data_IF_441936211992
#
_entry.id   IF_441936211992
#
_cell.length_a   1.000
_cell.length_b   1.000
_cell.length_c   1.000
_cell.angle_alpha   90.00
_cell.angle_beta   90.00
_cell.angle_gamma   90.00
#
_symmetry.space_group_name_H-M   'P 1'
#
loop_
_entity.id
_entity.type
_entity.pdbx_description
1 polymer ?
#
# COMPACT_ATOMS: atom_id res chain seq x y z
N UNK A 1 -64.19 -24.01 36.03
CA UNK A 1 -62.70 -24.56 36.36
C UNK A 1 -62.55 -26.05 36.07
N UNK A 2 -62.20 -26.42 34.63
CA UNK A 2 -62.07 -27.90 33.99
C UNK A 2 -61.14 -27.79 32.70
N UNK A 3 -60.05 -26.31 32.83
CA UNK A 3 -59.22 -26.22 31.47
C UNK A 3 -58.23 -26.63 31.92
N UNK A 4 -57.61 -26.81 33.00
CA UNK A 4 -56.06 -26.88 33.02
C UNK A 4 -55.73 -28.51 33.59
N UNK A 5 -56.73 -29.24 33.70
CA UNK A 5 -56.13 -30.37 33.54
C UNK A 5 -55.94 -31.45 32.28
N UNK A 6 -56.95 -30.86 31.40
CA UNK A 6 -56.62 -31.81 30.01
C UNK A 6 -55.58 -31.26 29.49
N UNK A 7 -54.84 -29.89 29.49
CA UNK A 7 -53.47 -29.88 29.10
C UNK A 7 -52.23 -30.56 29.71
N UNK A 8 -52.52 -30.94 30.81
CA UNK A 8 -51.61 -31.85 31.67
C UNK A 8 -51.34 -32.83 31.34
N UNK A 9 -52.27 -34.05 30.56
CA UNK A 9 -52.56 -35.00 30.01
C UNK A 9 -52.04 -35.16 28.92
N UNK A 10 -51.74 -34.26 28.23
CA UNK A 10 -51.52 -34.19 26.58
C UNK A 10 -49.91 -34.27 26.20
N UNK A 11 -49.71 -33.85 27.33
CA UNK A 11 -48.17 -33.74 27.19
C UNK A 11 -47.06 -35.16 27.35
N UNK A 12 -47.97 -36.13 28.25
CA UNK A 12 -47.85 -37.26 28.59
C UNK A 12 -47.83 -38.52 26.94
N UNK A 13 -47.91 -38.00 25.97
CA UNK A 13 -48.01 -38.69 24.79
C UNK A 13 -47.44 -38.52 24.06
N UNK A 14 -45.92 -37.51 24.00
CA UNK A 14 -45.00 -36.60 23.18
C UNK A 14 -44.63 -37.96 22.96
N UNK A 15 -44.01 -38.30 21.65
CA UNK A 15 -43.30 -39.66 21.29
C UNK A 15 -41.99 -38.97 21.34
N UNK A 16 -40.91 -40.25 21.73
CA UNK A 16 -39.45 -39.70 21.96
C UNK A 16 -38.99 -38.82 20.79
N UNK A 17 -39.11 -39.20 19.65
CA UNK A 17 -38.81 -39.03 18.03
C UNK A 17 -39.07 -37.29 18.64
N UNK A 18 -39.95 -36.99 18.82
CA UNK A 18 -39.87 -35.31 18.99
C UNK A 18 -39.05 -34.78 19.77
N UNK A 19 -38.56 -35.46 20.98
CA UNK A 19 -37.46 -34.68 21.83
C UNK A 19 -36.31 -35.03 21.12
N UNK A 20 -35.64 -36.18 20.42
CA UNK A 20 -34.62 -36.22 19.60
C UNK A 20 -34.39 -35.22 18.07
N UNK A 21 -35.69 -34.98 17.58
CA UNK A 21 -35.74 -34.30 16.92
C UNK A 21 -35.15 -32.66 17.32
N UNK A 22 -36.08 -32.37 18.40
CA UNK A 22 -35.57 -31.19 19.06
C UNK A 22 -34.80 -30.78 19.87
N UNK A 23 -34.07 -31.85 19.96
CA UNK A 23 -32.69 -31.73 20.17
C UNK A 23 -31.37 -31.41 19.23
N UNK A 24 -32.03 -32.68 18.25
CA UNK A 24 -31.28 -32.34 16.62
C UNK A 24 -31.19 -30.74 16.25
N UNK A 25 -32.13 -30.69 16.09
CA UNK A 25 -32.50 -28.98 15.65
C UNK A 25 -31.86 -27.86 16.19
N UNK A 26 -31.85 -27.81 18.02
CA UNK A 26 -31.41 -27.09 18.73
C UNK A 26 -29.63 -27.50 18.30
N UNK A 27 -29.27 -28.71 18.12
CA UNK A 27 -27.72 -28.92 17.81
C UNK A 27 -27.11 -28.20 16.82
N UNK A 28 -28.06 -28.05 15.48
CA UNK A 28 -27.93 -27.66 14.45
C UNK A 28 -27.40 -25.95 13.89
N UNK A 29 -29.15 -25.36 15.10
CA UNK A 29 -28.81 -23.97 15.54
C UNK A 29 -27.65 -23.75 15.99
N UNK A 30 -27.00 -24.32 17.26
CA UNK A 30 -25.55 -24.13 18.01
C UNK A 30 -24.60 -24.59 17.32
N UNK A 31 -24.87 -25.17 15.79
CA UNK A 31 -23.66 -25.24 15.09
C UNK A 31 -23.51 -24.00 14.33
N UNK A 32 -24.68 -23.92 13.41
CA UNK A 32 -24.84 -22.30 12.71
C UNK A 32 -24.05 -21.63 13.44
N UNK A 33 -24.50 -20.77 14.72
CA UNK A 33 -24.14 -19.90 15.40
C UNK A 33 -22.54 -19.61 15.18
N UNK A 34 -22.30 -21.17 15.41
CA UNK A 34 -20.69 -21.06 15.82
C UNK A 34 -19.54 -20.78 14.70
N UNK A 35 -20.87 -21.59 13.49
CA UNK A 35 -19.94 -21.44 11.70
C UNK A 35 -20.19 -19.71 11.50
N UNK A 36 -21.35 -19.17 12.48
CA UNK A 36 -21.15 -17.12 11.80
C UNK A 36 -19.99 -16.40 12.51
N UNK A 37 -19.81 -16.94 13.74
CA UNK A 37 -18.48 -16.68 14.85
C UNK A 37 -17.09 -16.53 14.18
N UNK A 38 -17.05 -18.35 13.09
CA UNK A 38 -15.78 -18.11 12.47
C UNK A 38 -16.19 -17.59 11.46
N UNK A 39 -16.54 -17.32 10.60
CA UNK A 39 -16.97 -16.57 9.26
C UNK A 39 -16.43 -14.98 9.41
N UNK A 40 -16.79 -14.82 11.13
CA UNK A 40 -16.96 -13.31 11.13
C UNK A 40 -15.12 -13.27 11.65
N UNK A 41 -14.77 -14.29 12.30
CA UNK A 41 -13.07 -14.24 12.40
C UNK A 41 -12.42 -14.30 10.99
N UNK A 42 -12.72 -15.22 10.33
CA UNK A 42 -11.99 -15.07 8.84
C UNK A 42 -12.19 -13.69 8.48
N UNK A 43 -13.40 -13.13 8.63
CA UNK A 43 -13.28 -11.81 7.69
C UNK A 43 -12.39 -10.80 8.11
N UNK A 44 -12.11 -10.92 9.74
CA UNK A 44 -11.67 -9.79 10.48
C UNK A 44 -9.92 -10.25 9.73
N UNK A 45 -9.77 -11.64 10.07
CA UNK A 45 -8.40 -11.95 9.93
C UNK A 45 -7.69 -11.34 8.64
N UNK A 46 -8.60 -11.93 6.72
CA UNK A 46 -8.33 -11.09 6.17
C UNK A 46 -7.95 -9.67 6.23
N UNK A 47 -8.99 -8.85 6.99
CA UNK A 47 -8.81 -7.44 6.97
C UNK A 47 -7.42 -7.19 7.64
N UNK A 48 -7.19 -7.65 8.82
CA UNK A 48 -6.13 -7.63 9.16
C UNK A 48 -4.39 -7.90 8.99
N UNK A 49 -4.90 -8.97 7.47
CA UNK A 49 -3.52 -9.16 7.24
C UNK A 49 -3.22 -8.01 5.80
N UNK A 50 -4.33 -7.69 5.77
CA UNK A 50 -4.43 -6.70 4.17
C UNK A 50 -3.54 -5.44 5.15
N UNK A 51 -3.94 -5.31 6.15
CA UNK A 51 -3.76 -3.80 6.59
C UNK A 51 -2.53 -3.76 7.44
N UNK A 52 -1.67 -5.20 7.88
CA UNK A 52 -0.20 -4.98 8.57
C UNK A 52 0.65 -4.99 6.67
N UNK A 53 -0.16 -5.73 5.98
CA UNK A 53 0.58 -5.50 4.64
C UNK A 53 0.81 -4.20 4.16
N UNK A 54 -0.37 -3.21 4.26
CA UNK A 54 -0.22 -1.98 3.85
C UNK A 54 0.44 -0.98 4.88
N UNK A 55 0.96 -1.01 6.08
CA UNK A 55 1.55 -0.65 7.31
C UNK A 55 3.21 -1.06 6.67
N UNK A 56 3.30 -2.24 6.69
CA UNK A 56 4.43 -2.75 6.19
C UNK A 56 5.26 -1.70 4.81
N UNK A 57 4.34 -1.81 3.58
CA UNK A 57 4.62 -1.31 2.41
C UNK A 57 4.72 0.59 2.75
N UNK A 58 4.01 1.09 3.09
CA UNK A 58 3.84 2.48 3.49
C UNK A 58 5.70 2.57 4.34
N UNK A 59 5.68 1.93 5.26
CA UNK A 59 6.95 1.81 6.15
C UNK A 59 8.31 1.89 5.38
N UNK A 60 8.10 0.70 4.33
CA UNK A 60 9.51 0.43 3.35
C UNK A 60 9.52 1.66 2.53
N UNK A 61 8.59 2.00 2.02
CA UNK A 61 8.33 2.82 0.87
C UNK A 61 8.35 4.27 1.51
N UNK A 62 8.24 4.74 2.82
CA UNK A 62 9.01 5.86 3.81
C UNK A 62 10.63 6.11 3.45
N UNK A 63 11.17 4.50 4.33
CA UNK A 63 12.38 4.29 4.22
C UNK A 63 13.46 4.43 2.72
N UNK A 64 12.62 4.22 1.84
CA UNK A 64 13.12 4.36 0.77
C UNK A 64 13.60 5.78 -0.16
N UNK A 65 11.98 6.21 0.32
CA UNK A 65 12.15 7.68 -0.44
C UNK A 65 12.88 8.29 1.15
N UNK A 66 12.88 8.43 2.07
CA UNK A 66 14.06 9.23 2.67
C UNK A 66 15.61 8.95 2.20
N UNK A 67 16.21 7.39 1.41
CA UNK A 67 17.51 6.75 1.52
C UNK A 67 17.61 7.97 -0.04
N UNK A 68 16.82 7.60 -0.90
CA UNK A 68 16.81 8.47 -2.37
C UNK A 68 16.73 9.76 -2.06
N UNK A 69 15.99 10.53 -1.00
CA UNK A 69 16.50 11.96 -0.93
C UNK A 69 17.78 12.38 -0.16
N UNK A 70 18.60 11.68 0.66
CA UNK A 70 19.67 11.37 1.39
C UNK A 70 20.57 11.74 -0.18
N UNK A 71 20.35 9.94 -1.02
CA UNK A 71 21.19 10.19 -2.36
C UNK A 71 21.43 11.29 -3.27
N UNK A 72 20.37 11.86 -2.85
CA UNK A 72 20.08 12.73 -4.17
C UNK A 72 20.68 14.70 -3.75
N UNK A 73 20.68 14.64 -2.31
CA UNK A 73 21.29 16.06 -1.62
C UNK A 73 22.76 15.98 -2.00
N UNK A 74 23.23 14.46 -1.40
CA UNK A 74 24.72 14.36 -1.73
C UNK A 74 25.10 14.32 -3.40
N UNK A 75 24.41 13.66 -4.26
CA UNK A 75 24.99 13.90 -5.56
C UNK A 75 24.70 15.47 -6.17
N UNK A 76 23.71 16.64 -5.33
CA UNK A 76 23.77 17.77 -5.39
C UNK A 76 25.12 18.60 -4.99
N UNK A 77 25.64 17.99 -3.67
CA UNK A 77 26.81 18.60 -2.98
C UNK A 77 27.91 18.28 -4.21
N UNK A 78 27.99 16.94 -4.42
CA UNK A 78 29.26 16.73 -5.30
C UNK A 78 29.29 17.01 -6.31
N UNK A 79 27.66 17.55 -7.54
CA UNK A 79 27.88 18.71 -8.46
C UNK A 79 28.13 19.91 -8.28
N UNK A 80 27.78 20.40 -7.23
CA UNK A 80 28.66 22.04 -6.54
C UNK A 80 29.77 22.01 -6.51
N UNK A 81 30.54 20.60 -5.74
CA UNK A 81 31.69 20.59 -5.73
C UNK A 81 32.84 20.75 -7.31
N UNK A 82 32.81 19.90 -7.57
CA UNK A 82 33.06 19.94 -9.10
C UNK A 82 32.69 20.83 -9.60
N UNK A 83 31.89 21.19 -9.98
CA UNK A 83 31.81 22.99 -10.19
C UNK A 83 32.25 23.94 -10.32
N UNK A 84 32.53 23.88 -8.57
CA UNK A 84 34.03 24.92 -8.10
C UNK A 84 34.92 24.88 -8.62
N UNK A 85 35.51 23.58 -8.51
CA UNK A 85 37.04 23.12 -8.66
C UNK A 85 37.31 23.31 -9.91
N UNK A 86 36.38 23.27 -11.48
CA UNK A 86 36.17 23.44 -12.60
C UNK A 86 36.08 24.92 -12.75
N UNK A 87 35.94 25.91 -12.07
CA UNK A 87 35.93 27.21 -12.04
C UNK A 87 37.27 27.74 -11.52
N UNK A 88 37.61 27.12 -10.43
CA UNK A 88 39.20 27.47 -9.75
C UNK A 88 40.00 26.89 -10.97
N UNK A 89 39.86 25.52 -11.51
CA UNK A 89 41.32 25.24 -12.48
C UNK A 89 40.98 26.26 -14.04
N UNK A 90 39.90 27.11 -14.28
CA UNK A 90 39.87 27.98 -15.33
C UNK A 90 40.35 28.99 -15.18
N UNK A 91 39.88 29.50 -14.10
CA UNK A 91 40.79 30.92 -13.28
C UNK A 91 42.24 30.96 -13.21
N UNK A 92 42.42 29.82 -12.88
CA UNK A 92 43.73 29.03 -12.55
C UNK A 92 44.72 29.15 -13.89
N UNK A 93 44.08 28.94 -15.23
CA UNK A 93 44.94 29.06 -16.32
C UNK A 93 44.65 30.14 -16.59
N UNK A 94 43.59 31.10 -16.98
CA UNK A 94 43.18 32.16 -16.82
C UNK A 94 44.46 33.40 -16.55
N UNK A 95 44.95 33.10 -15.33
CA UNK A 95 45.86 33.72 -14.73
C UNK A 95 47.05 33.62 -15.46
N UNK A 96 47.23 32.30 -15.70
CA UNK A 96 48.46 32.03 -16.05
C UNK A 96 48.78 32.09 -17.86
N UNK A 97 48.10 32.42 -18.57
CA UNK A 97 47.80 32.68 -19.82
C UNK A 97 48.39 33.94 -20.33
N UNK A 98 49.93 33.49 -20.97
CA UNK A 98 50.73 34.53 -21.35
C UNK A 98 50.32 34.98 -22.57
N UNK A 99 49.46 35.04 -23.21
CA UNK A 99 48.67 35.15 -24.59
C UNK A 99 47.87 36.57 -24.07
N UNK A 100 47.48 36.75 -23.12
CA UNK A 100 46.82 37.82 -22.70
C UNK A 100 47.65 38.94 -21.99
N UNK A 101 48.04 40.06 -22.80
CA UNK A 101 48.88 41.22 -22.57
C UNK A 101 48.69 41.97 -21.57
N UNK A 102 47.06 42.46 -21.91
CA UNK A 102 46.85 43.45 -20.83
C UNK A 102 46.37 43.42 -19.45
N UNK A 103 46.28 43.66 -18.42
CA UNK A 103 45.35 43.76 -17.36
C UNK A 103 43.91 43.86 -17.98
N UNK A 104 43.18 44.58 -18.15
CA UNK A 104 42.03 45.04 -19.12
C UNK A 104 41.03 43.63 -19.52
N UNK A 105 42.36 43.45 -20.56
CA UNK A 105 41.68 41.88 -21.22
C UNK A 105 41.63 40.70 -20.14
N UNK A 106 42.55 40.80 -19.34
CA UNK A 106 42.73 39.63 -18.67
C UNK A 106 41.31 39.70 -17.75
N UNK A 107 40.69 41.06 -16.95
CA UNK A 107 39.71 41.27 -16.24
C UNK A 107 38.16 41.21 -16.91
N UNK A 108 38.78 41.44 -18.20
CA UNK A 108 37.41 41.10 -19.39
C UNK A 108 37.13 39.54 -19.52
N UNK A 109 38.07 38.60 -19.64
CA UNK A 109 37.78 37.59 -19.82
C UNK A 109 37.95 36.73 -18.73
N UNK A 110 38.09 37.39 -17.62
CA UNK A 110 37.51 36.32 -16.12
C UNK A 110 36.09 36.99 -15.82
N UNK A 111 35.74 38.42 -16.31
CA UNK A 111 34.44 38.35 -16.10
C UNK A 111 33.79 37.38 -17.25
N UNK A 112 33.62 37.46 -18.34
CA UNK A 112 33.01 36.52 -19.18
C UNK A 112 33.30 34.78 -18.69
N UNK A 113 33.97 34.35 -18.36
CA UNK A 113 34.09 32.86 -17.76
C UNK A 113 33.48 33.08 -16.81
N UNK A 114 33.62 33.69 -15.32
CA UNK A 114 32.68 33.46 -14.79
C UNK A 114 31.42 33.59 -14.73
N UNK A 115 30.97 34.43 -15.54
CA UNK A 115 29.02 34.72 -16.31
C UNK A 115 28.94 32.82 -16.83
N UNK A 116 29.90 32.97 -17.94
CA UNK A 116 29.67 31.79 -18.76
C UNK A 116 29.31 30.46 -17.83
N UNK A 117 30.48 30.24 -16.52
CA UNK A 117 30.44 28.80 -15.74
C UNK A 117 29.59 28.84 -14.82
N UNK A 118 28.26 30.35 -14.25
CA UNK A 118 27.14 30.42 -13.68
C UNK A 118 26.21 30.19 -14.30
N UNK A 119 26.14 31.01 -15.80
CA UNK A 119 25.45 30.12 -16.54
C UNK A 119 24.98 28.86 -16.56
N UNK A 120 25.99 28.31 -16.82
CA UNK A 120 26.14 26.56 -17.20
C UNK A 120 26.06 26.00 -15.82
N UNK A 121 26.29 26.47 -15.01
CA UNK A 121 26.21 25.86 -13.47
C UNK A 121 24.49 26.09 -13.30
N UNK A 122 23.66 27.10 -13.46
CA UNK A 122 22.27 27.15 -13.37
C UNK A 122 21.48 26.37 -13.94
N UNK A 123 21.84 26.20 -15.04
CA UNK A 123 21.29 25.18 -16.18
C UNK A 123 21.26 23.95 -15.65
N UNK A 124 22.37 23.23 -15.47
CA UNK A 124 22.71 21.86 -14.88
C UNK A 124 21.80 21.82 -13.51
N UNK A 125 21.67 22.77 -12.72
CA UNK A 125 21.10 22.76 -11.61
C UNK A 125 19.91 22.54 -11.79
N UNK A 126 19.58 23.27 -12.46
CA UNK A 126 17.88 23.12 -12.87
C UNK A 126 17.56 22.22 -13.33
N UNK A 127 18.12 21.41 -14.13
CA UNK A 127 17.98 20.12 -15.10
C UNK A 127 18.22 18.97 -13.84
N UNK A 128 18.83 18.88 -13.25
CA UNK A 128 19.20 18.48 -12.10
C UNK A 128 17.46 18.49 -10.73
N UNK A 129 17.31 19.74 -10.65
CA UNK A 129 16.45 19.50 -9.74
C UNK A 129 14.56 18.85 -10.49
N UNK A 130 14.92 19.32 -11.55
CA UNK A 130 13.45 18.54 -12.54
C UNK A 130 13.79 17.10 -12.85
N UNK A 131 14.79 16.76 -12.85
CA UNK A 131 14.79 15.27 -12.85
C UNK A 131 14.53 14.92 -11.74
N UNK A 132 14.88 15.33 -10.64
CA UNK A 132 14.79 15.05 -8.80
C UNK A 132 13.50 14.61 -9.01
N UNK A 133 12.37 15.65 -9.05
CA UNK A 133 10.94 15.70 -9.06
C UNK A 133 10.60 14.58 -9.78
N UNK A 134 10.70 14.39 -11.06
CA UNK A 134 9.95 13.68 -12.07
C UNK A 134 10.17 12.40 -11.33
N UNK A 135 11.63 11.88 -10.47
CA UNK A 135 11.72 10.50 -10.24
C UNK A 135 11.25 10.54 -9.04
N UNK A 136 10.91 11.43 -7.81
CA UNK A 136 10.20 11.43 -6.30
C UNK A 136 8.60 11.24 -7.25
N UNK A 137 8.22 12.16 -8.51
CA UNK A 137 6.65 11.37 -8.90
C UNK A 137 6.44 10.39 -9.35
N UNK A 138 7.44 9.91 -10.18
CA UNK A 138 7.15 8.06 -10.53
C UNK A 138 7.23 7.81 -9.47
N UNK A 139 8.09 7.70 -8.06
CA UNK A 139 8.01 6.69 -7.38
C UNK A 139 6.53 6.73 -6.44
N UNK A 140 6.72 8.05 -6.12
CA UNK A 140 5.07 7.92 -5.67
C UNK A 140 3.52 8.00 -6.33
N UNK A 141 4.14 7.56 -7.30
CA UNK A 141 2.95 6.69 -8.29
C UNK A 141 2.87 5.34 -8.32
N UNK A 142 4.29 4.85 -8.58
CA UNK A 142 4.40 3.25 -8.29
C UNK A 142 4.11 3.11 -7.05
N UNK A 143 4.11 3.89 -5.79
CA UNK A 143 3.62 3.10 -4.48
C UNK A 143 2.32 3.18 -4.63
N UNK A 144 1.23 4.52 -5.33
CA UNK A 144 -0.29 4.71 -5.27
C UNK A 144 -0.52 3.37 -6.07
N UNK A 145 -0.20 3.08 -6.92
CA UNK A 145 -0.81 1.56 -7.94
C UNK A 145 -0.31 0.57 -7.17
N UNK A 146 0.82 0.20 -6.30
CA UNK A 146 0.70 -0.50 -5.72
C UNK A 146 -0.58 -1.01 -4.12
N UNK A 147 -0.45 0.25 -3.60
CA UNK A 147 -1.15 0.45 -2.14
C UNK A 147 -2.78 0.25 -3.01
N UNK A 148 -3.38 0.53 -4.24
CA UNK A 148 -4.37 0.11 -5.05
C UNK A 148 -4.04 -1.45 -5.27
N UNK A 149 -3.35 -1.95 -5.81
CA UNK A 149 -3.50 -3.44 -6.08
C UNK A 149 -3.79 -3.86 -4.96
N UNK A 150 -3.14 -3.60 -3.59
CA UNK A 150 -3.87 -4.60 -2.28
C UNK A 150 -4.85 -3.73 -1.96
N UNK A 151 -5.72 -2.87 -1.74
CA UNK A 151 -7.21 -2.79 -1.57
C UNK A 151 -8.39 -3.52 -2.36
N UNK A 152 -7.88 -3.97 -3.73
CA UNK A 152 -8.27 -4.61 -5.29
C UNK A 152 -8.17 -6.66 -4.55
N UNK A 153 -6.99 -6.48 -4.12
CA UNK A 153 -6.68 -7.81 -3.49
C UNK A 153 -7.74 -8.04 -2.21
N UNK A 154 -7.81 -7.58 -1.30
CA UNK A 154 -8.42 -7.20 -0.28
C UNK A 154 -10.22 -7.56 -0.28
N UNK A 155 -10.56 -6.88 -1.20
CA UNK A 155 -12.21 -6.92 -1.59
C UNK A 155 -12.03 -8.17 -2.41
N UNK A 156 -11.11 -9.17 -3.35
CA UNK A 156 -11.36 -10.04 -3.91
C UNK A 156 -11.25 -11.14 -3.21
N UNK A 157 -10.45 -11.10 -1.79
CA UNK A 157 -10.18 -12.38 -0.91
C UNK A 157 -11.73 -12.22 0.01
N UNK A 158 -12.20 -11.05 0.42
CA UNK A 158 -13.56 -11.17 0.66
C UNK A 158 -14.99 -11.89 0.02
N UNK A 159 -14.78 -11.05 -1.23
CA UNK A 159 -15.91 -11.35 -2.58
C UNK A 159 -15.56 -12.99 -2.09
N UNK A 160 -14.28 -13.73 -2.28
CA UNK A 160 -13.84 -14.97 -2.02
C UNK A 160 -14.75 -16.00 -0.96
N UNK A 161 -14.43 -15.36 0.23
CA UNK A 161 -14.89 -15.67 1.09
C UNK A 161 -16.39 -15.77 1.04
N UNK A 162 -17.04 -14.73 0.63
CA UNK A 162 -18.44 -14.44 0.21
C UNK A 162 -19.42 -15.98 -0.92
N UNK A 163 -18.14 -16.05 -1.69
CA UNK A 163 -19.12 -16.93 -2.28
C UNK A 163 -18.59 -18.35 -2.09
N UNK A 164 -17.43 -19.04 -1.07
CA UNK A 164 -17.87 -20.05 -0.37
C UNK A 164 -18.78 -20.25 0.50
N UNK A 165 -18.79 -19.22 0.95
CA UNK A 165 -20.46 -18.82 2.21
C UNK A 165 -21.48 -19.44 1.43
N UNK A 166 -21.66 -18.61 0.09
CA UNK A 166 -22.69 -18.82 -0.37
C UNK A 166 -23.01 -20.05 -1.27
N UNK A 167 -21.99 -20.87 -1.66
CA UNK A 167 -21.81 -22.45 -2.30
C UNK A 167 -22.12 -22.98 -0.68
N UNK A 168 -22.05 -23.06 0.28
CA UNK A 168 -22.27 -23.89 1.53
C UNK A 168 -23.79 -23.79 1.43
N UNK A 169 -24.08 -22.93 1.72
CA UNK A 169 -25.31 -22.46 1.74
C UNK A 169 -26.64 -23.05 1.04
N UNK A 170 -26.02 -23.24 -0.88
CA UNK A 170 -27.00 -23.51 -1.81
C UNK A 170 -27.04 -25.14 -1.82
N UNK A 171 -25.93 -25.72 -1.45
CA UNK A 171 -25.90 -26.93 -0.64
C UNK A 171 -26.37 -27.79 0.33
N UNK A 172 -26.83 -26.90 1.05
CA UNK A 172 -28.12 -27.16 2.40
C UNK A 172 -29.06 -27.35 2.27
N UNK A 173 -29.75 -26.82 1.29
CA UNK A 173 -30.97 -26.91 0.98
C UNK A 173 -31.41 -28.14 0.66
N UNK A 174 -32.05 -29.12 1.65
CA UNK A 174 -32.33 -29.89 1.75
C UNK A 174 -33.18 -30.73 0.60
N UNK A 175 -33.30 -31.79 -0.36
CA UNK A 175 -34.00 -32.48 -1.37
C UNK A 175 -34.87 -33.06 -0.11
N UNK A 176 -36.06 -32.12 -0.93
CA UNK A 176 -37.57 -32.69 -0.25
C UNK A 176 -37.78 -33.74 -1.19
N UNK A 177 -37.48 -35.35 -0.61
CA UNK A 177 -37.70 -36.16 -1.43
C UNK A 177 -39.43 -36.28 -1.17
N UNK A 178 -39.82 -36.16 -2.33
CA UNK A 178 -41.74 -36.49 -2.34
C UNK A 178 -41.31 -37.36 -2.98
N UNK A 179 -41.06 -38.79 -2.09
CA UNK A 179 -41.05 -40.21 -2.94
C UNK A 179 -43.31 -40.94 -2.70
N UNK A 180 -43.73 -40.50 -3.75
CA UNK A 180 -44.73 -41.15 -3.42
C UNK A 180 -45.11 -42.40 -3.34
#
# INVERSE_FOLDING_TARGET
MSDNTELSLQAANIPEWIFKMAENERRYESAKRKAEIELERCRNHIRQEFEHRRKRAEEAHKVEMESMRHRLERRLKDLEQAQTDMAVTKFRRLSMDQSIRTREEREKKMREVNETSKQVFNNERKRFSVGIEQLIEQKQNEHREFMRKLIIQEEKALERLEDIVATIHSDSQPVRSTSR
#
